data_IF_924238081620
#
_entry.id   IF_924238081620
#
_cell.length_a   1.000
_cell.length_b   1.000
_cell.length_c   1.000
_cell.angle_alpha   90.00
_cell.angle_beta   90.00
_cell.angle_gamma   90.00
#
_symmetry.space_group_name_H-M   'P 1'
#
loop_
_entity.id
_entity.type
_entity.pdbx_description
1 polymer ?
#
# COMPACT_ATOMS: atom_id res chain seq x y z
N UNK A 1 4.60 -5.40 1.54
CA UNK A 1 5.67 -4.25 1.38
C UNK A 1 6.21 -3.20 2.24
N UNK A 2 6.99 -2.53 2.30
CA UNK A 2 7.73 -1.47 3.18
C UNK A 2 7.39 0.13 2.69
N UNK A 3 7.02 0.56 3.95
CA UNK A 3 7.05 2.38 3.42
C UNK A 3 8.13 2.94 2.02
N UNK A 4 9.03 2.73 1.80
CA UNK A 4 9.85 2.30 1.08
C UNK A 4 10.06 2.66 -0.16
N UNK A 5 8.98 0.68 -0.49
CA UNK A 5 8.24 0.18 -1.40
C UNK A 5 7.65 1.19 -1.74
N UNK A 6 6.75 1.66 -0.83
CA UNK A 6 5.39 2.68 -0.76
C UNK A 6 5.76 3.95 -1.68
N UNK A 7 6.83 4.67 -1.52
CA UNK A 7 7.11 5.77 -2.12
C UNK A 7 7.64 5.47 -3.22
N UNK A 8 8.78 4.71 -3.51
CA UNK A 8 9.16 4.29 -4.98
C UNK A 8 8.16 4.16 -5.82
N UNK A 9 7.27 3.53 -5.34
CA UNK A 9 6.58 2.87 -6.11
C UNK A 9 5.04 3.70 -6.83
N UNK A 10 4.69 4.48 -5.80
CA UNK A 10 3.41 5.60 -6.17
C UNK A 10 4.49 6.75 -6.24
N UNK A 11 5.92 7.35 -6.23
CA UNK A 11 6.22 8.48 -6.66
C UNK A 11 5.96 9.54 -5.42
N UNK A 12 5.94 9.20 -4.02
CA UNK A 12 5.87 9.84 -3.04
C UNK A 12 6.80 10.31 -2.23
N UNK A 13 6.83 11.74 -1.48
CA UNK A 13 7.65 11.88 -0.39
C UNK A 13 7.16 11.51 0.28
N UNK A 14 8.07 11.47 1.58
CA UNK A 14 8.17 10.81 3.03
C UNK A 14 6.84 11.77 3.77
N UNK A 15 5.95 10.69 4.08
CA UNK A 15 4.86 11.71 4.79
C UNK A 15 3.11 10.56 5.42
N UNK A 16 2.43 11.06 6.24
CA UNK A 16 1.50 10.74 6.72
C UNK A 16 0.75 9.31 5.32
N UNK A 17 0.33 9.61 4.66
CA UNK A 17 -0.02 8.92 3.68
C UNK A 17 0.46 7.42 3.36
N UNK A 18 2.00 7.92 3.58
CA UNK A 18 2.50 6.26 3.64
C UNK A 18 2.10 5.69 5.01
N UNK A 19 1.97 5.94 5.80
CA UNK A 19 1.46 5.47 7.07
C UNK A 19 0.10 4.46 7.24
N UNK A 20 -0.73 5.60 5.86
CA UNK A 20 -2.28 4.52 5.61
C UNK A 20 -2.42 4.28 5.29
N UNK A 21 -1.11 4.01 3.65
CA UNK A 21 -1.12 2.66 2.47
C UNK A 21 -0.67 1.28 3.04
N UNK A 22 0.50 1.54 4.57
CA UNK A 22 0.71 0.41 5.42
C UNK A 22 -0.13 0.08 5.78
N UNK A 23 -1.13 0.76 6.40
CA UNK A 23 -2.18 0.33 7.63
C UNK A 23 -3.09 -0.23 6.23
N UNK A 24 -3.48 0.32 5.24
CA UNK A 24 -4.45 -0.37 4.35
C UNK A 24 -4.01 -1.60 3.84
N UNK A 25 -3.12 -1.96 3.97
CA UNK A 25 -2.26 -3.39 3.17
C UNK A 25 -2.42 -4.38 4.93
N UNK A 26 -2.23 -3.63 5.94
CA UNK A 26 -2.11 -4.44 7.17
C UNK A 26 -3.29 -5.23 7.15
N UNK A 27 -5.06 -4.57 7.21
CA UNK A 27 -6.00 -4.40 7.71
C UNK A 27 -6.56 -5.85 6.60
N UNK A 28 -5.92 -5.56 5.36
CA UNK A 28 -6.38 -6.58 4.11
C UNK A 28 -5.93 -7.84 4.65
N UNK A 29 -4.56 -7.69 5.08
CA UNK A 29 -3.59 -9.07 5.52
C UNK A 29 -4.25 -9.45 6.46
N UNK A 30 -5.05 -9.03 7.26
CA UNK A 30 -5.67 -9.70 8.53
C UNK A 30 -7.05 -10.12 8.26
N UNK A 31 -7.72 -9.84 7.33
CA UNK A 31 -8.97 -10.33 6.74
C UNK A 31 -8.90 -11.17 6.00
N UNK A 32 -7.83 -11.11 4.53
CA UNK A 32 -7.80 -12.04 3.47
C UNK A 32 -6.71 -13.27 3.56
N UNK A 33 -5.71 -12.65 4.44
CA UNK A 33 -4.64 -13.16 4.77
C UNK A 33 -3.74 -12.89 3.80
N UNK A 34 -2.14 -13.78 3.95
CA UNK A 34 -1.25 -13.39 3.35
C UNK A 34 -1.21 -13.30 1.71
N UNK A 35 -0.68 -12.22 1.45
CA UNK A 35 -0.65 -11.42 -0.14
C UNK A 35 0.89 -11.78 -0.86
N UNK A 36 0.76 -11.96 -2.37
CA UNK A 36 2.09 -11.91 -3.14
C UNK A 36 2.33 -10.73 -2.79
N UNK A 37 3.59 -10.35 -3.40
CA UNK A 37 4.12 -8.37 -3.07
C UNK A 37 3.49 -8.37 -4.19
N UNK A 38 3.22 -8.97 -5.76
CA UNK A 38 2.38 -8.61 -7.22
C UNK A 38 0.93 -7.96 -6.17
N UNK A 39 0.33 -8.60 -5.55
CA UNK A 39 -0.86 -8.45 -5.43
C UNK A 39 -0.89 -7.22 -4.07
N UNK A 40 -0.17 -6.85 -3.27
CA UNK A 40 0.63 -6.21 -2.62
C UNK A 40 0.70 -4.43 -3.66
N UNK A 41 1.16 -4.30 -4.57
CA UNK A 41 1.24 -3.59 -5.51
C UNK A 41 0.26 -3.09 -5.92
N UNK A 42 -0.63 -4.38 -6.71
CA UNK A 42 -2.10 -3.93 -7.70
C UNK A 42 -3.11 -3.50 -6.24
N UNK A 43 -3.08 -3.77 -5.22
CA UNK A 43 -4.04 -3.12 -3.79
C UNK A 43 -3.33 -1.97 -3.59
N UNK A 44 -1.97 -1.68 -3.61
CA UNK A 44 -1.49 -0.19 -3.20
C UNK A 44 -2.01 0.63 -4.42
N UNK A 45 -2.10 0.65 -5.67
CA UNK A 45 -2.46 1.26 -6.94
C UNK A 45 -4.15 1.27 -6.97
N UNK A 46 -4.66 0.53 -6.21
CA UNK A 46 -6.44 0.31 -6.79
C UNK A 46 -6.43 1.50 -5.23
N UNK A 47 -5.93 1.32 -4.27
CA UNK A 47 -6.56 1.74 -3.12
C UNK A 47 -5.57 3.62 -3.64
N UNK A 48 -4.47 3.80 -3.89
CA UNK A 48 -4.29 5.24 -4.60
C UNK A 48 -5.28 5.95 -5.65
N UNK A 49 -6.02 5.04 -6.61
CA UNK A 49 -6.74 5.66 -7.66
C UNK A 49 -7.79 5.46 -6.90
N UNK A 50 -8.77 4.87 -6.20
CA UNK A 50 -9.79 5.40 -5.39
C UNK A 50 -9.48 7.10 -4.61
N UNK A 51 -8.46 7.52 -4.57
CA UNK A 51 -8.35 9.03 -3.75
C UNK A 51 -8.07 10.03 -4.46
N UNK A 52 -8.14 9.61 -5.80
CA UNK A 52 -7.75 10.85 -6.37
C UNK A 52 -8.86 10.93 -7.35
#
# INVERSE_FOLDING_TARGET
LDGREVMDHLDLSPGPVIGEAMNMLLEHRLDDGPFSKEDAYAMLDDWWAARA
#
